data_IF_620233275319
#
_entry.id   IF_620233275319
#
_cell.length_a   1.000
_cell.length_b   1.000
_cell.length_c   1.000
_cell.angle_alpha   90.00
_cell.angle_beta   90.00
_cell.angle_gamma   90.00
#
_symmetry.space_group_name_H-M   'P 1'
#
loop_
_entity.id
_entity.type
_entity.pdbx_description
1 polymer ?
#
# COMPACT_ATOMS: atom_id res chain seq x y z
N UNK A 1 50.53 -3.35 17.51
CA UNK A 1 49.12 -2.85 17.90
C UNK A 1 48.33 -2.23 16.46
N UNK A 2 49.26 -0.93 15.66
CA UNK A 2 48.98 -0.48 14.49
C UNK A 2 48.93 -1.19 13.26
N UNK A 3 49.53 -2.17 12.85
CA UNK A 3 48.84 -3.46 12.06
C UNK A 3 47.54 -4.09 12.37
N UNK A 4 47.32 -4.26 13.70
CA UNK A 4 46.03 -4.86 13.20
C UNK A 4 44.55 -3.88 13.27
N UNK A 5 45.01 -2.04 13.61
CA UNK A 5 43.81 -1.33 13.54
C UNK A 5 43.77 -0.86 12.10
N UNK A 6 44.89 -0.96 11.13
CA UNK A 6 44.95 -1.37 9.86
C UNK A 6 44.06 -2.03 8.74
N UNK A 7 43.92 -3.65 9.77
CA UNK A 7 43.46 -4.79 8.87
C UNK A 7 41.98 -4.70 9.35
N UNK A 8 41.58 -3.75 10.48
CA UNK A 8 40.21 -4.05 11.04
C UNK A 8 39.36 -2.87 10.03
N UNK A 9 40.30 -1.51 9.29
CA UNK A 9 39.92 -0.56 8.60
C UNK A 9 39.49 -0.75 7.28
N UNK A 10 40.25 -1.86 6.78
CA UNK A 10 40.20 -2.41 5.61
C UNK A 10 39.28 -2.52 5.42
N UNK A 11 38.93 -3.89 6.26
CA UNK A 11 37.88 -4.55 6.88
C UNK A 11 36.43 -4.38 6.12
N UNK A 12 36.50 -3.09 7.25
CA UNK A 12 35.19 -2.13 7.47
C UNK A 12 34.92 -1.50 5.76
N UNK A 13 35.90 -1.01 5.71
CA UNK A 13 35.81 -0.65 3.65
C UNK A 13 35.32 -1.39 2.97
N UNK A 14 35.80 -2.49 3.22
CA UNK A 14 35.23 -3.61 1.88
C UNK A 14 33.79 -4.09 2.14
N UNK A 15 33.72 -4.33 3.59
CA UNK A 15 32.63 -4.37 4.14
C UNK A 15 31.04 -3.52 3.60
N UNK A 16 31.57 -2.23 3.98
CA UNK A 16 30.82 -0.85 3.17
C UNK A 16 30.73 -1.18 2.09
N UNK A 17 31.48 -0.69 1.11
CA UNK A 17 31.84 -1.09 -0.35
C UNK A 17 30.64 -2.44 -1.29
N UNK A 18 30.70 -3.50 -0.45
CA UNK A 18 30.02 -4.93 -0.54
C UNK A 18 28.25 -4.14 -0.24
N UNK A 19 28.16 -3.82 1.18
CA UNK A 19 26.78 -3.34 1.39
C UNK A 19 26.46 -2.12 0.13
N UNK A 20 27.49 -1.02 -0.01
CA UNK A 20 26.66 -0.32 -1.36
C UNK A 20 26.64 -0.76 -2.55
N UNK A 21 27.39 -1.68 -2.90
CA UNK A 21 26.94 -2.77 -4.22
C UNK A 21 25.76 -3.65 -4.14
N UNK A 22 25.51 -4.55 -2.78
CA UNK A 22 24.52 -4.87 -2.68
C UNK A 22 23.17 -3.81 -2.79
N UNK A 23 23.22 -2.62 -1.86
CA UNK A 23 21.72 -1.91 -2.09
C UNK A 23 22.18 -1.26 -3.72
N UNK A 24 22.53 -0.58 -4.32
CA UNK A 24 22.67 -0.32 -5.40
C UNK A 24 22.13 -1.22 -6.67
N UNK A 25 22.36 -2.82 -6.85
CA UNK A 25 21.44 -3.91 -7.08
C UNK A 25 20.15 -3.89 -7.21
N UNK A 26 20.18 -3.70 -5.51
CA UNK A 26 18.93 -3.98 -5.35
C UNK A 26 17.77 -3.15 -5.89
N UNK A 27 18.09 -1.82 -5.58
CA UNK A 27 17.55 -0.57 -6.32
C UNK A 27 17.10 -0.76 -7.95
N UNK A 28 18.09 -1.13 -8.35
CA UNK A 28 18.39 -1.62 -9.99
C UNK A 28 17.37 -2.67 -9.78
N UNK A 29 17.03 -3.68 -9.20
CA UNK A 29 16.33 -4.72 -9.22
C UNK A 29 15.00 -4.21 -9.54
N UNK A 30 14.22 -3.93 -8.16
CA UNK A 30 13.23 -3.12 -7.60
C UNK A 30 12.98 -1.97 -8.90
N UNK A 31 13.78 -1.16 -9.31
CA UNK A 31 13.27 -0.20 -10.81
C UNK A 31 12.94 -1.24 -12.22
N UNK A 32 13.73 -2.01 -12.36
CA UNK A 32 13.43 -2.71 -13.51
C UNK A 32 11.88 -3.75 -13.20
N UNK A 33 11.60 -4.28 -12.26
CA UNK A 33 10.57 -5.14 -11.38
C UNK A 33 9.10 -3.81 -11.22
N UNK A 34 9.61 -2.68 -11.17
CA UNK A 34 8.72 -1.57 -11.40
C UNK A 34 8.18 -0.93 -12.88
N UNK A 35 9.29 -0.97 -13.53
CA UNK A 35 9.20 -1.00 -14.90
C UNK A 35 8.06 -1.86 -15.49
N UNK A 36 8.13 -3.16 -15.15
CA UNK A 36 7.88 -4.26 -16.10
C UNK A 36 6.37 -4.34 -15.22
N UNK A 37 6.21 -3.86 -13.74
CA UNK A 37 4.85 -4.02 -13.42
C UNK A 37 3.79 -2.64 -14.26
N UNK A 38 3.89 -1.54 -14.01
CA UNK A 38 3.20 -0.88 -15.18
C UNK A 38 3.75 -1.32 -16.80
N UNK A 39 3.94 -1.89 -16.97
CA UNK A 39 4.17 -2.06 -18.53
C UNK A 39 2.96 -3.42 -18.79
N UNK A 40 3.14 -4.21 -17.59
CA UNK A 40 2.04 -5.52 -17.27
C UNK A 40 0.56 -4.72 -17.40
N UNK A 41 0.43 -3.62 -16.28
CA UNK A 41 -0.63 -2.83 -16.42
C UNK A 41 -1.11 -2.30 -17.36
N UNK A 42 -0.64 -1.71 -17.97
CA UNK A 42 -0.33 -0.86 -19.67
C UNK A 42 -0.94 -2.25 -20.81
N UNK A 43 -0.14 -3.15 -20.66
CA UNK A 43 -0.42 -4.36 -21.20
C UNK A 43 -2.30 -5.22 -21.33
N UNK A 44 -2.70 -4.75 -20.05
CA UNK A 44 -4.00 -5.58 -19.23
C UNK A 44 -4.92 -4.45 -19.77
N UNK A 45 -4.79 -3.34 -19.86
CA UNK A 45 -5.98 -1.68 -20.04
C UNK A 45 -5.74 -1.87 -21.62
N UNK A 46 -5.00 -2.37 -22.48
CA UNK A 46 -4.58 -2.13 -23.73
C UNK A 46 -5.21 -3.54 -24.88
N UNK A 47 -5.12 -4.72 -24.53
CA UNK A 47 -5.25 -5.69 -24.72
C UNK A 47 -6.84 -5.63 -25.66
N UNK A 48 -6.57 -6.14 -26.49
CA UNK A 48 -7.87 -6.17 -27.56
C UNK A 48 -8.81 -7.32 -27.07
N UNK A 49 -10.33 -6.72 -27.27
CA UNK A 49 -11.11 -7.72 -26.99
C UNK A 49 -11.70 -8.39 -27.51
N UNK A 50 -11.44 -9.81 -27.40
CA UNK A 50 -11.38 -11.11 -27.78
C UNK A 50 -12.96 -11.35 -28.41
N UNK A 51 -13.64 -12.01 -29.22
CA UNK A 51 -14.64 -12.58 -29.79
C UNK A 51 -15.04 -14.25 -29.33
N UNK A 52 -14.46 -15.02 -28.56
CA UNK A 52 -14.91 -15.88 -27.64
C UNK A 52 -15.11 -15.63 -27.01
N UNK A 53 -16.31 -16.25 -25.81
CA UNK A 53 -16.94 -15.75 -25.11
C UNK A 53 -16.57 -16.44 -23.66
N UNK A 54 -15.66 -17.70 -23.72
CA UNK A 54 -15.23 -17.88 -22.67
C UNK A 54 -13.85 -16.86 -22.38
N UNK A 55 -13.45 -16.37 -23.36
CA UNK A 55 -11.87 -15.94 -23.27
C UNK A 55 -12.26 -14.17 -23.26
N UNK A 56 -14.01 -13.42 -23.48
CA UNK A 56 -14.31 -12.56 -22.30
C UNK A 56 -14.63 -12.70 -21.59
N UNK A 57 -15.12 -13.17 -20.85
CA UNK A 57 -15.66 -13.75 -19.31
C UNK A 57 -13.97 -13.78 -18.59
N UNK A 58 -13.02 -14.22 -19.01
CA UNK A 58 -11.58 -14.25 -18.07
C UNK A 58 -11.20 -13.49 -18.27
N UNK A 59 -11.22 -12.30 -19.32
CA UNK A 59 -10.58 -11.01 -19.52
C UNK A 59 -11.34 -9.95 -18.41
N UNK A 60 -12.78 -10.04 -18.56
CA UNK A 60 -13.97 -9.59 -17.67
C UNK A 60 -12.97 -10.04 -16.11
N UNK A 61 -12.98 -10.91 -15.57
CA UNK A 61 -12.55 -10.96 -14.13
C UNK A 61 -11.77 -10.72 -13.97
N UNK A 62 -10.51 -10.98 -14.77
CA UNK A 62 -8.89 -10.21 -14.58
C UNK A 62 -8.71 -8.91 -14.87
N UNK A 63 -9.74 -8.13 -15.30
CA UNK A 63 -9.93 -6.45 -15.06
C UNK A 63 -10.59 -6.11 -13.95
N UNK A 64 -11.61 -6.62 -13.34
CA UNK A 64 -12.14 -6.66 -12.39
C UNK A 64 -11.03 -6.91 -10.84
N UNK A 65 -10.65 -7.85 -11.10
CA UNK A 65 -9.32 -8.16 -10.03
C UNK A 65 -8.36 -7.21 -9.96
N UNK A 66 -7.54 -6.28 -11.20
CA UNK A 66 -6.72 -5.81 -11.28
C UNK A 66 -7.39 -4.28 -11.10
N UNK A 67 -8.62 -3.69 -11.32
CA UNK A 67 -9.41 -2.70 -10.67
C UNK A 67 -9.43 -3.01 -8.94
N UNK A 68 -10.03 -3.79 -8.39
CA UNK A 68 -9.89 -3.92 -7.20
C UNK A 68 -8.25 -4.05 -6.20
N UNK A 69 -7.16 -4.63 -7.31
CA UNK A 69 -5.95 -3.97 -6.39
C UNK A 69 -5.76 -2.63 -6.40
N UNK A 70 -5.94 -1.86 -7.63
CA UNK A 70 -5.40 -0.45 -7.75
C UNK A 70 -6.17 -0.04 -6.42
N UNK A 71 -7.61 0.06 -6.39
CA UNK A 71 -8.47 0.57 -5.16
C UNK A 71 -7.37 0.44 -4.08
N UNK A 72 -7.63 -0.99 -3.49
CA UNK A 72 -6.52 -1.09 -2.16
C UNK A 72 -5.39 -0.44 -1.92
N UNK A 73 -3.97 -0.22 -2.75
CA UNK A 73 -3.30 0.55 -3.45
C UNK A 73 -3.67 1.99 -3.40
N UNK A 74 -4.30 2.49 -3.70
CA UNK A 74 -5.35 3.49 -3.31
C UNK A 74 -5.28 3.93 -2.32
N UNK A 75 -6.13 2.95 -1.60
CA UNK A 75 -6.48 3.17 -0.23
C UNK A 75 -5.22 2.68 0.73
N UNK A 76 -4.38 1.95 0.69
CA UNK A 76 -3.26 2.65 1.29
C UNK A 76 -2.45 3.39 0.99
N UNK A 77 -1.91 4.34 0.33
CA UNK A 77 -1.50 5.73 0.02
C UNK A 77 -2.73 6.27 0.28
N UNK A 78 -3.98 6.83 0.70
CA UNK A 78 -4.86 7.42 1.82
C UNK A 78 -5.05 7.37 2.27
N UNK A 79 -4.62 6.35 3.31
CA UNK A 79 -4.41 5.90 4.54
C UNK A 79 -3.17 6.69 5.15
N UNK A 80 -1.93 6.78 4.47
CA UNK A 80 -0.68 7.08 4.48
C UNK A 80 -0.62 8.78 4.91
N UNK A 81 -1.71 9.38 3.40
CA UNK A 81 -2.02 10.76 3.85
C UNK A 81 -2.23 11.37 4.88
N UNK A 82 -4.02 10.50 5.40
CA UNK A 82 -4.70 10.62 6.44
C UNK A 82 -3.63 10.75 7.71
N UNK A 83 -2.67 10.01 7.88
CA UNK A 83 -1.66 9.62 9.27
C UNK A 83 -1.11 11.37 9.29
N UNK A 84 -0.14 11.26 8.11
CA UNK A 84 0.24 12.63 7.72
C UNK A 84 -1.32 13.98 8.21
N UNK A 85 -1.88 13.86 7.98
CA UNK A 85 -2.85 14.95 8.42
C UNK A 85 -3.16 15.22 9.81
N UNK A 86 -3.06 13.55 10.62
CA UNK A 86 -3.57 13.50 11.78
C UNK A 86 -2.22 13.55 12.39
N UNK A 87 -0.95 13.62 11.97
CA UNK A 87 -0.01 14.24 12.88
C UNK A 87 0.39 15.31 12.94
N UNK A 88 0.28 16.30 12.03
CA UNK A 88 0.22 17.49 11.66
C UNK A 88 -0.83 18.51 12.66
N UNK A 89 -1.99 17.45 13.00
CA UNK A 89 -3.27 18.01 14.04
C UNK A 89 -2.89 17.43 15.91
N UNK A 90 -2.52 16.58 15.25
CA UNK A 90 -2.01 16.13 16.82
C UNK A 90 -0.63 16.56 17.48
N UNK A 91 0.64 16.83 16.94
CA UNK A 91 2.00 16.94 16.92
C UNK A 91 1.66 18.63 16.93
N UNK A 92 1.49 18.71 15.80
CA UNK A 92 1.70 20.07 15.89
C UNK A 92 0.69 21.21 16.05
N UNK A 93 -0.47 20.38 16.33
CA UNK A 93 -1.09 21.36 17.27
C UNK A 93 -2.74 21.91 16.06
N UNK A 94 -1.58 21.94 14.43
CA UNK A 94 -2.49 22.43 13.27
C UNK A 94 -3.64 22.50 13.11
N UNK A 95 -4.91 23.31 13.34
CA UNK A 95 -6.08 23.08 12.26
C UNK A 95 -6.25 22.41 11.27
N UNK A 96 -7.20 22.21 10.83
CA UNK A 96 -7.51 21.37 9.23
C UNK A 96 -7.88 22.76 8.44
N UNK A 97 -8.03 23.51 8.57
CA UNK A 97 -7.77 24.79 7.19
C UNK A 97 -6.09 25.38 7.52
N UNK A 98 -5.69 25.34 8.11
CA UNK A 98 -4.21 25.69 7.90
C UNK A 98 -3.47 24.67 7.68
N UNK A 99 -3.81 23.46 8.35
CA UNK A 99 -3.09 22.19 7.08
C UNK A 99 -3.24 21.76 5.92
N UNK A 100 -4.99 21.90 5.31
CA UNK A 100 -4.85 22.22 3.88
C UNK A 100 -4.10 23.23 3.25
N UNK A 101 -3.74 24.27 3.88
CA UNK A 101 -3.29 25.44 3.29
C UNK A 101 -1.73 24.81 3.22
N UNK A 102 -1.12 24.35 3.76
CA UNK A 102 1.19 23.97 4.13
C UNK A 102 0.52 23.08 3.30
N UNK A 103 -0.78 22.16 2.82
CA UNK A 103 -0.24 20.82 1.85
C UNK A 103 -0.78 21.10 0.67
N UNK A 104 -1.11 22.23 0.32
CA UNK A 104 -1.97 22.81 -0.56
C UNK A 104 -2.97 22.12 -1.20
N UNK A 105 -4.13 21.61 -0.34
CA UNK A 105 -4.73 20.89 -0.78
C UNK A 105 -6.49 21.43 -0.30
N UNK A 106 -7.75 20.83 -0.84
CA UNK A 106 -8.95 21.67 -0.32
C UNK A 106 -9.22 20.71 1.22
N UNK A 107 -9.99 21.99 1.76
CA UNK A 107 -10.28 21.95 3.08
C UNK A 107 -10.78 20.83 3.31
N UNK A 108 -12.34 20.35 2.84
CA UNK A 108 -13.07 19.00 2.52
C UNK A 108 -12.40 18.26 2.08
N UNK A 109 -10.99 17.77 1.36
CA UNK A 109 -10.43 16.95 1.34
C UNK A 109 -9.35 16.39 2.82
N UNK A 110 -8.90 17.74 2.88
CA UNK A 110 -8.10 17.48 4.11
C UNK A 110 -9.36 16.68 4.98
N UNK A 111 -10.29 17.24 5.78
CA UNK A 111 -11.55 16.54 6.66
C UNK A 111 -11.65 15.24 6.26
N UNK A 112 -12.03 14.73 4.90
CA UNK A 112 -12.39 13.39 4.48
C UNK A 112 -10.82 13.01 4.46
N UNK A 113 -9.65 13.21 4.41
CA UNK A 113 -8.52 12.31 5.01
C UNK A 113 -8.71 11.95 6.47
N UNK A 114 -8.74 12.89 7.14
CA UNK A 114 -9.21 13.29 8.72
C UNK A 114 -10.23 12.06 9.22
N UNK A 115 -11.65 12.18 8.61
CA UNK A 115 -12.50 11.08 9.02
C UNK A 115 -12.18 9.75 8.14
N UNK A 116 -11.62 9.48 7.25
CA UNK A 116 -10.88 8.24 6.85
C UNK A 116 -9.90 7.66 7.74
N UNK A 117 -9.00 8.64 8.16
CA UNK A 117 -8.02 7.89 9.66
C UNK A 117 -8.96 6.89 10.75
N UNK A 118 -10.07 7.83 10.78
CA UNK A 118 -10.69 7.44 12.41
C UNK A 118 -11.54 6.06 11.76
N UNK A 119 -11.94 6.22 10.68
CA UNK A 119 -12.70 4.82 10.49
C UNK A 119 -12.04 3.98 10.11
N UNK A 120 -10.56 3.92 9.15
CA UNK A 120 -9.83 2.54 9.00
C UNK A 120 -8.86 2.87 10.87
N UNK A 121 -8.48 3.29 11.43
CA UNK A 121 -8.44 3.47 12.84
C UNK A 121 -9.36 2.36 13.71
N UNK A 122 -10.46 2.68 13.32
CA UNK A 122 -11.72 1.24 14.00
C UNK A 122 -11.61 0.14 13.22
N UNK A 123 -11.45 -0.08 11.95
CA UNK A 123 -11.57 -0.89 10.85
C UNK A 123 -10.61 -1.31 9.97
N UNK A 124 -9.25 -1.54 10.16
CA UNK A 124 -8.16 -1.42 9.42
C UNK A 124 -8.35 -2.41 8.37
N UNK A 125 -8.96 -3.71 8.11
CA UNK A 125 -9.14 -4.51 7.23
C UNK A 125 -9.76 -3.83 5.90
N UNK A 126 -10.68 -2.61 6.14
CA UNK A 126 -11.28 -2.39 5.20
C UNK A 126 -10.43 -1.59 4.29
N UNK A 127 -9.35 -1.35 4.68
CA UNK A 127 -8.21 -0.55 2.94
C UNK A 127 -7.88 -1.86 2.39
N UNK A 128 -7.93 -3.10 2.56
CA UNK A 128 -7.77 -3.98 1.58
C UNK A 128 -8.81 -5.07 0.85
N UNK A 129 -10.06 -4.33 1.25
CA UNK A 129 -11.72 -4.87 1.50
C UNK A 129 -11.97 -4.75 -0.43
N UNK A 130 -11.08 -4.13 -1.14
CA UNK A 130 -11.11 -4.21 -2.79
C UNK A 130 -12.25 -2.45 -3.19
N UNK A 131 -12.79 -1.87 -1.67
CA UNK A 131 -13.32 -0.61 -1.87
C UNK A 131 -12.23 0.20 -2.45
N UNK A 132 -12.69 1.33 -2.93
CA UNK A 132 -11.85 2.76 -2.64
C UNK A 132 -12.22 3.68 -2.26
N UNK A 133 -11.39 4.47 -1.40
CA UNK A 133 -11.59 5.52 -0.79
C UNK A 133 -12.68 6.20 -0.62
N UNK A 134 -13.31 6.52 -1.88
CA UNK A 134 -14.41 7.91 -1.86
C UNK A 134 -16.02 6.53 -1.43
N UNK A 135 -16.14 5.59 -1.98
CA UNK A 135 -16.95 4.24 -1.88
C UNK A 135 -17.05 4.14 -0.50
N UNK A 136 -15.63 3.89 0.91
CA UNK A 136 -15.46 3.46 2.09
C UNK A 136 -16.23 5.18 2.95
N UNK A 137 -15.78 5.82 2.50
CA UNK A 137 -16.00 7.49 2.86
C UNK A 137 -18.03 7.26 2.92
N UNK A 138 -18.16 7.52 1.76
CA UNK A 138 -19.42 7.93 1.32
C UNK A 138 -20.60 6.76 2.44
N UNK A 139 -20.04 5.23 2.07
CA UNK A 139 -20.58 3.82 3.16
C UNK A 139 -20.58 4.09 4.59
N UNK A 140 -19.40 5.30 5.00
CA UNK A 140 -18.81 5.07 6.40
C UNK A 140 -20.16 4.74 7.26
N UNK A 141 -21.50 5.52 7.80
CA UNK A 141 -22.36 5.14 8.44
C UNK A 141 -23.04 3.89 8.19
N UNK A 142 -23.11 3.41 7.17
CA UNK A 142 -23.43 1.90 7.13
C UNK A 142 -22.59 1.19 7.66
N UNK A 143 -21.47 1.42 7.09
CA UNK A 143 -20.55 0.22 7.71
C UNK A 143 -20.13 0.05 9.34
N UNK A 144 -20.39 1.06 10.06
CA UNK A 144 -20.25 1.86 11.42
C UNK A 144 -21.63 0.82 11.78
N UNK A 145 -22.91 0.83 11.29
CA UNK A 145 -24.13 0.13 11.97
C UNK A 145 -24.01 -0.85 11.82
N UNK A 146 -22.94 -1.38 10.62
CA UNK A 146 -23.19 -2.84 10.17
C UNK A 146 -22.84 -3.70 11.14
N UNK A 147 -21.10 -3.01 11.68
CA UNK A 147 -20.29 -3.51 12.38
C UNK A 147 -20.76 -3.26 14.08
N UNK A 148 -21.71 -2.83 13.64
CA UNK A 148 -22.21 -3.09 15.74
C UNK A 148 -23.34 -4.15 15.54
N UNK A 149 -24.59 -4.27 14.43
CA UNK A 149 -25.09 -4.95 14.67
C UNK A 149 -25.14 -6.55 14.21
N UNK A 150 -24.10 -6.41 13.43
CA UNK A 150 -23.48 -7.97 12.58
C UNK A 150 -22.40 -8.33 13.35
N UNK A 151 -22.24 -9.17 13.61
CA UNK A 151 -21.28 -9.85 14.44
C UNK A 151 -20.09 -10.81 13.32
N UNK A 152 -20.94 -11.41 12.36
CA UNK A 152 -20.16 -12.18 11.52
C UNK A 152 -19.93 -10.94 10.38
N UNK A 153 -20.58 -9.76 10.00
CA UNK A 153 -20.21 -8.58 9.42
C UNK A 153 -18.75 -8.42 9.75
N UNK A 154 -18.82 -8.32 11.09
CA UNK A 154 -17.65 -7.60 12.25
C UNK A 154 -16.50 -8.62 12.28
N UNK A 155 -16.93 -9.79 12.15
CA UNK A 155 -15.68 -10.99 12.13
C UNK A 155 -15.21 -10.89 10.92
N UNK A 156 -15.70 -10.57 10.03
CA UNK A 156 -14.98 -10.29 8.45
C UNK A 156 -14.32 -9.21 8.19
N UNK A 157 -14.60 -8.32 8.93
CA UNK A 157 -13.69 -7.27 8.86
C UNK A 157 -12.66 -7.10 10.01
N UNK A 158 -12.68 -7.81 10.66
CA UNK A 158 -11.74 -8.41 11.61
C UNK A 158 -10.74 -9.09 11.18
N UNK A 159 -11.10 -10.24 10.17
CA UNK A 159 -10.68 -11.67 10.14
C UNK A 159 -9.83 -11.32 8.94
N UNK A 160 -9.11 -10.50 8.48
CA UNK A 160 -8.09 -10.48 7.23
C UNK A 160 -6.93 -9.53 7.21
N UNK A 161 -5.97 -9.82 8.16
CA UNK A 161 -4.40 -9.87 7.85
C UNK A 161 -3.92 -11.41 7.93
N UNK A 162 -3.98 -11.24 6.66
CA UNK A 162 -3.17 -12.45 6.45
C UNK A 162 -3.26 -13.01 5.06
N UNK A 163 -2.04 -12.79 4.15
CA UNK A 163 -1.77 -13.05 3.04
C UNK A 163 -2.03 -12.04 1.84
N UNK A 164 -1.32 -11.12 1.21
CA UNK A 164 -0.62 -11.23 0.31
C UNK A 164 0.53 -9.79 -0.29
N UNK A 165 1.36 -9.49 0.47
CA UNK A 165 2.86 -8.73 0.73
C UNK A 165 3.82 -9.44 0.98
N UNK A 166 4.04 -10.60 1.82
CA UNK A 166 5.04 -11.78 1.91
C UNK A 166 4.78 -12.47 0.80
N UNK A 167 5.74 -12.44 -0.25
CA UNK A 167 5.98 -13.32 -1.57
C UNK A 167 6.50 -13.41 -2.46
N UNK A 168 7.85 -13.08 -2.12
CA UNK A 168 9.19 -13.05 -3.18
C UNK A 168 10.65 -12.90 -1.91
N UNK A 169 10.77 -13.32 -0.91
CA UNK A 169 12.29 -13.30 -0.24
C UNK A 169 12.39 -14.85 0.60
N UNK A 170 12.18 -16.03 0.46
CA UNK A 170 11.68 -17.15 1.11
C UNK A 170 12.18 -18.69 0.47
N UNK A 171 12.50 -18.36 -0.41
CA UNK A 171 12.97 -19.81 -0.74
C UNK A 171 14.23 -19.33 -1.75
N UNK A 172 14.96 -19.78 -0.23
CA UNK A 172 16.74 -19.99 -0.60
C UNK A 172 16.82 -20.14 0.99
N UNK A 173 16.22 -21.08 1.58
CA UNK A 173 16.85 -21.93 2.41
C UNK A 173 16.95 -23.42 2.48
N UNK A 174 17.44 -23.78 1.41
CA UNK A 174 17.69 -25.50 1.50
C UNK A 174 19.54 -25.11 1.38
N UNK A 175 19.81 -25.44 2.76
CA UNK A 175 20.43 -26.01 3.04
C UNK A 175 21.07 -26.30 4.09
N UNK A 176 21.46 -28.32 3.95
CA UNK A 176 21.96 -29.18 5.36
C UNK A 176 20.43 -30.07 5.08
#
# INVERSE_FOLDING_TARGET
EQDLLLKQLVKIESESEEREKKEKKKEATDKSQRESRFDNAKEVCTTEVVAIEAQLINQFNHLESFISNLDVLGCFARKKQAEVVVTMRENLGLRIDAISQKLAIDVKFTQRLFTFSALISAYPALVISGYSFETLLTFKKPIEKLATEDENFRCLIERQITYDFEGEDDDTMLFR
#
